data_IF_088679911916
#
_entry.id   IF_088679911916
#
_cell.length_a   1.000
_cell.length_b   1.000
_cell.length_c   1.000
_cell.angle_alpha   90.00
_cell.angle_beta   90.00
_cell.angle_gamma   90.00
#
_symmetry.space_group_name_H-M   'P 1'
#
loop_
_entity.id
_entity.type
_entity.pdbx_description
1 polymer ?
#
# COMPACT_ATOMS: atom_id res chain seq x y z
N UNK A 1 -21.78 12.50 -2.77
CA UNK A 1 -20.59 12.34 -2.09
C UNK A 1 -20.17 10.79 -2.15
N UNK A 2 -18.78 10.38 -1.15
CA UNK A 2 -18.41 9.14 -1.21
C UNK A 2 -17.59 9.31 0.43
N UNK A 3 -17.55 8.18 1.19
CA UNK A 3 -17.32 8.63 2.44
C UNK A 3 -15.92 7.64 2.63
N UNK A 4 -14.55 7.38 2.75
CA UNK A 4 -13.32 6.46 2.82
C UNK A 4 -13.07 6.68 4.36
N UNK A 5 -12.85 5.41 4.51
CA UNK A 5 -12.41 5.00 5.84
C UNK A 5 -10.96 4.55 5.35
N UNK A 6 -10.04 4.75 6.22
CA UNK A 6 -8.82 3.69 6.18
C UNK A 6 -8.74 3.34 7.97
N UNK A 7 -9.14 1.99 7.78
CA UNK A 7 -8.70 1.59 9.10
C UNK A 7 -7.44 0.95 9.19
N UNK A 8 -6.54 1.90 9.76
CA UNK A 8 -5.22 0.99 10.43
C UNK A 8 -5.12 0.59 11.62
N UNK A 9 -3.85 -0.18 12.08
CA UNK A 9 -3.75 -0.97 13.16
C UNK A 9 -3.59 0.43 14.61
N UNK A 10 -3.34 1.55 14.44
CA UNK A 10 -3.15 2.48 15.21
C UNK A 10 -4.00 3.58 15.41
N UNK A 11 -4.32 3.78 14.53
CA UNK A 11 -5.32 4.79 13.94
C UNK A 11 -6.21 4.87 12.68
N UNK A 12 -7.57 5.04 12.68
CA UNK A 12 -8.81 5.33 12.05
C UNK A 12 -8.46 6.72 10.97
N UNK A 13 -8.82 6.95 9.94
CA UNK A 13 -9.02 8.02 9.47
C UNK A 13 -10.04 7.60 8.56
N UNK A 14 -10.83 9.07 8.36
CA UNK A 14 -12.32 9.44 7.50
C UNK A 14 -12.05 10.73 7.37
N UNK A 15 -12.51 10.13 5.45
CA UNK A 15 -12.72 11.52 4.57
C UNK A 15 -13.77 11.72 4.23
N UNK A 16 -14.55 12.84 3.77
CA UNK A 16 -15.94 12.89 2.89
C UNK A 16 -15.23 13.34 1.57
N UNK A 17 -15.87 13.18 0.31
CA UNK A 17 -15.32 13.51 -0.59
C UNK A 17 -16.11 13.71 -1.80
N UNK A 18 -16.02 14.55 -2.31
CA UNK A 18 -16.93 15.06 -3.20
C UNK A 18 -16.78 14.65 -4.64
N UNK A 19 -17.75 14.43 -5.73
CA UNK A 19 -17.62 14.29 -6.79
C UNK A 19 -16.44 14.47 -7.31
N UNK A 20 -15.71 16.05 -7.63
CA UNK A 20 -14.92 16.23 -7.71
C UNK A 20 -13.60 15.93 -7.38
N UNK A 21 -13.76 15.36 -6.25
CA UNK A 21 -12.58 14.54 -5.74
C UNK A 21 -11.94 15.61 -4.55
N UNK A 22 -12.74 16.81 -4.44
CA UNK A 22 -12.70 17.93 -2.75
C UNK A 22 -12.84 17.34 -1.88
N UNK A 23 -12.00 16.99 -1.09
CA UNK A 23 -12.72 16.60 0.53
C UNK A 23 -12.95 17.95 0.93
N UNK A 24 -14.28 17.49 1.57
CA UNK A 24 -14.77 18.71 2.57
C UNK A 24 -15.44 18.01 3.54
N UNK A 25 -14.66 17.14 4.67
CA UNK A 25 -14.85 16.28 5.61
C UNK A 25 -13.41 15.47 6.20
N UNK A 26 -12.65 15.36 7.17
CA UNK A 26 -11.45 14.76 7.66
C UNK A 26 -11.62 14.74 8.82
N UNK A 27 -11.43 13.32 9.75
CA UNK A 27 -10.93 12.53 10.88
C UNK A 27 -9.94 11.87 11.39
N UNK A 28 -9.48 12.09 12.26
CA UNK A 28 -8.50 11.39 12.71
C UNK A 28 -9.12 10.72 13.51
N UNK A 29 -8.91 8.86 14.42
CA UNK A 29 -8.83 9.01 15.97
C UNK A 29 -7.86 7.45 16.13
N UNK A 30 -7.39 7.42 17.71
CA UNK A 30 -7.02 6.23 17.62
C UNK A 30 -7.98 5.17 17.51
N UNK A 31 -7.54 4.00 16.65
CA UNK A 31 -7.75 2.12 16.77
C UNK A 31 -8.19 1.97 17.91
N UNK A 32 -9.50 1.68 18.03
CA UNK A 32 -9.75 1.00 19.26
C UNK A 32 -8.42 -0.75 19.70
N UNK A 33 -7.99 -0.82 20.65
CA UNK A 33 -7.77 -2.02 20.72
C UNK A 33 -7.81 -3.44 21.16
N UNK A 34 -8.03 -4.53 20.25
CA UNK A 34 -8.47 -6.08 20.65
C UNK A 34 -9.69 -6.23 20.94
N UNK A 35 -10.75 -4.91 20.49
CA UNK A 35 -11.88 -5.20 20.53
C UNK A 35 -12.82 -4.90 19.30
N UNK A 36 -13.45 -5.77 18.53
CA UNK A 36 -14.00 -5.89 17.76
C UNK A 36 -15.27 -4.61 17.51
N UNK A 37 -16.36 -4.94 18.45
CA UNK A 37 -17.13 -3.99 18.25
C UNK A 37 -17.25 -2.66 18.82
N UNK A 38 -16.10 -2.32 19.52
CA UNK A 38 -16.14 -1.09 19.41
C UNK A 38 -15.27 -0.84 18.25
N UNK A 39 -14.39 -1.47 17.68
CA UNK A 39 -14.15 -0.86 16.01
C UNK A 39 -15.42 -0.58 14.98
N UNK A 40 -16.24 -1.43 14.74
CA UNK A 40 -17.32 -1.33 14.16
C UNK A 40 -18.21 -0.11 14.91
N UNK A 41 -18.21 0.02 16.45
CA UNK A 41 -19.26 1.81 16.72
C UNK A 41 -18.41 2.35 16.13
N UNK A 42 -16.72 2.67 16.26
CA UNK A 42 -15.80 4.17 16.09
C UNK A 42 -15.74 4.26 14.19
N UNK A 43 -15.67 3.37 13.39
CA UNK A 43 -16.08 3.28 12.25
C UNK A 43 -17.77 3.69 11.72
N UNK A 44 -18.67 3.02 12.45
CA UNK A 44 -20.37 3.73 12.38
C UNK A 44 -20.47 5.60 12.62
N UNK A 45 -19.62 5.70 13.97
CA UNK A 45 -19.62 7.33 14.37
C UNK A 45 -18.88 8.26 13.43
N UNK A 46 -17.38 7.52 13.30
CA UNK A 46 -16.69 8.35 11.67
C UNK A 46 -17.26 8.68 10.55
N UNK A 47 -18.02 7.69 10.43
CA UNK A 47 -19.13 7.66 9.26
C UNK A 47 -20.13 8.81 9.12
N UNK A 48 -21.05 8.69 10.71
CA UNK A 48 -22.22 9.58 11.16
C UNK A 48 -21.59 11.63 11.10
N UNK A 49 -20.34 11.46 11.87
CA UNK A 49 -19.52 12.63 11.92
C UNK A 49 -19.25 13.53 10.47
N UNK A 50 -18.30 12.47 9.33
CA UNK A 50 -18.32 13.07 8.07
C UNK A 50 -19.53 13.22 7.47
N UNK A 51 -20.57 12.84 7.34
CA UNK A 51 -21.78 13.13 6.54
C UNK A 51 -23.09 14.47 7.46
N UNK A 52 -22.48 14.14 8.72
CA UNK A 52 -22.74 16.14 9.45
C UNK A 52 -21.63 16.68 9.48
N UNK A 53 -20.60 17.12 9.04
CA UNK A 53 -19.74 17.73 8.39
C UNK A 53 -20.62 18.61 7.01
N UNK A 54 -20.56 17.21 6.11
CA UNK A 54 -20.72 17.57 4.79
C UNK A 54 -22.45 17.99 4.30
N UNK A 55 -22.92 17.53 4.89
CA UNK A 55 -24.70 17.59 5.18
C UNK A 55 -25.36 17.08 3.96
N UNK A 56 -25.07 15.70 4.19
CA UNK A 56 -25.06 15.00 2.75
C UNK A 56 -24.96 13.57 3.06
N UNK A 57 -25.51 12.58 3.10
CA UNK A 57 -25.48 10.90 3.22
C UNK A 57 -23.83 10.63 1.96
N UNK A 58 -23.50 9.61 2.55
CA UNK A 58 -22.04 9.36 1.20
C UNK A 58 -22.96 7.68 1.25
N UNK A 59 -21.87 7.08 -0.08
CA UNK A 59 -21.86 5.68 0.26
C UNK A 59 -20.16 5.64 0.84
N UNK A 60 -20.04 4.67 1.31
CA UNK A 60 -19.35 4.22 1.65
C UNK A 60 -18.07 2.70 1.75
N UNK A 61 -16.86 3.61 1.52
CA UNK A 61 -16.08 2.42 1.31
C UNK A 61 -14.63 2.41 2.60
N UNK A 62 -13.99 1.23 2.49
CA UNK A 62 -13.40 1.24 3.67
C UNK A 62 -11.90 0.24 3.29
N UNK A 63 -10.93 1.07 3.17
CA UNK A 63 -9.42 0.44 3.18
C UNK A 63 -8.94 -0.10 4.66
N UNK A 64 -8.38 -1.37 4.77
CA UNK A 64 -7.67 -2.38 6.00
C UNK A 64 -6.88 -2.81 5.55
N UNK A 65 -6.01 -3.45 6.11
CA UNK A 65 -4.86 -3.99 6.00
C UNK A 65 -5.52 -5.70 6.06
N UNK A 66 -5.20 -6.60 5.26
CA UNK A 66 -6.23 -7.87 5.25
C UNK A 66 -7.10 -7.52 3.87
N UNK A 67 -8.07 -8.79 4.11
CA UNK A 67 -9.12 -8.36 3.12
C UNK A 67 -10.15 -9.82 3.58
N UNK A 68 -11.30 -9.54 2.85
CA UNK A 68 -12.45 -10.14 3.02
C UNK A 68 -12.20 -11.68 2.09
N UNK A 69 -12.23 -12.62 2.43
CA UNK A 69 -11.56 -13.95 2.20
C UNK A 69 -13.48 -14.23 1.56
N UNK A 70 -12.74 -14.72 -0.12
CA UNK A 70 -13.89 -15.08 -1.23
C UNK A 70 -14.37 -16.61 -0.97
N UNK A 71 -13.93 -17.23 -0.21
CA UNK A 71 -13.75 -18.25 0.42
C UNK A 71 -14.81 -18.54 1.66
N UNK A 72 -14.85 -17.53 2.38
CA UNK A 72 -15.33 -17.98 4.20
C UNK A 72 -16.44 -16.70 4.18
N UNK A 73 -16.27 -15.72 3.54
CA UNK A 73 -16.70 -14.22 3.69
C UNK A 73 -16.15 -13.36 5.26
N UNK A 74 -15.73 -13.67 5.33
CA UNK A 74 -14.69 -13.60 6.87
C UNK A 74 -13.17 -12.59 6.80
N UNK A 75 -13.01 -11.79 7.35
CA UNK A 75 -11.42 -10.69 7.58
C UNK A 75 -10.45 -11.79 7.63
N UNK A 76 -9.68 -11.91 6.68
CA UNK A 76 -8.37 -12.46 7.07
C UNK A 76 -6.81 -11.66 6.79
N UNK A 77 -6.06 -12.32 7.14
CA UNK A 77 -4.75 -11.38 7.37
C UNK A 77 -4.35 -9.88 7.56
N UNK A 78 -5.74 -9.77 8.41
CA UNK A 78 -5.29 -8.33 9.02
C UNK A 78 -4.40 -8.30 9.94
N UNK A 79 -3.81 -6.97 10.47
CA UNK A 79 -2.37 -6.70 11.54
C UNK A 79 -3.48 -6.55 12.77
N UNK A 80 -5.01 -6.07 12.58
CA UNK A 80 -5.16 -6.23 14.04
C UNK A 80 -6.22 -7.26 14.03
N UNK A 81 -5.68 -7.99 15.08
CA UNK A 81 -5.83 -9.94 15.44
C UNK A 81 -7.84 -9.69 15.68
N UNK A 82 -8.17 -9.03 16.53
CA UNK A 82 -9.55 -9.21 16.68
C UNK A 82 -10.34 -8.90 15.36
N UNK A 83 -9.91 -8.57 13.85
CA UNK A 83 -11.07 -8.15 13.12
C UNK A 83 -10.55 -9.79 12.02
N UNK A 84 -10.08 -10.31 12.66
CA UNK A 84 -9.92 -11.53 11.62
C UNK A 84 -10.68 -13.09 12.45
N UNK A 85 -11.39 -13.90 11.21
CA UNK A 85 -12.73 -14.20 11.38
C UNK A 85 -13.78 -13.59 11.55
N UNK A 86 -13.96 -12.40 11.52
CA UNK A 86 -14.83 -11.86 11.59
C UNK A 86 -16.03 -10.91 10.11
N UNK A 87 -17.25 -10.77 10.40
CA UNK A 87 -17.94 -10.38 8.73
C UNK A 87 -18.13 -9.23 8.96
N UNK A 88 -16.82 -8.80 9.13
CA UNK A 88 -17.10 -6.73 9.39
C UNK A 88 -17.77 -6.22 7.72
N UNK A 89 -17.76 -6.34 6.80
CA UNK A 89 -18.62 -5.85 5.75
C UNK A 89 -19.95 -6.06 6.23
N UNK A 90 -20.78 -7.42 6.61
CA UNK A 90 -21.92 -7.72 7.07
C UNK A 90 -21.99 -6.43 8.28
N UNK A 91 -21.55 -7.02 9.08
CA UNK A 91 -21.80 -5.92 10.70
C UNK A 91 -21.62 -4.67 10.37
N UNK A 92 -21.12 -4.02 9.61
CA UNK A 92 -21.16 -1.91 8.93
C UNK A 92 -22.32 -2.29 8.33
N UNK A 93 -22.93 -3.33 7.51
CA UNK A 93 -23.70 -2.71 6.47
C UNK A 93 -25.22 -2.89 7.39
N UNK A 94 -25.09 -3.63 8.26
CA UNK A 94 -26.15 -3.87 9.85
C UNK A 94 -25.81 -2.45 10.33
N UNK A 95 -25.18 -2.04 10.80
CA UNK A 95 -25.36 -0.73 11.59
C UNK A 95 -25.11 0.18 10.71
N UNK A 96 -24.74 0.35 9.20
CA UNK A 96 -25.06 1.71 8.84
C UNK A 96 -26.26 1.49 8.07
N UNK A 97 -26.97 0.55 8.08
CA UNK A 97 -28.53 0.60 7.47
C UNK A 97 -27.78 0.59 5.52
N UNK A 98 -27.01 0.35 5.04
CA UNK A 98 -26.62 0.37 3.78
C UNK A 98 -25.08 -0.49 3.34
N UNK A 99 -25.01 -0.56 2.15
CA UNK A 99 -23.86 -1.46 1.32
C UNK A 99 -22.72 -0.49 2.01
N UNK A 100 -21.66 -1.63 2.59
CA UNK A 100 -19.94 -1.04 2.23
C UNK A 100 -19.10 -2.05 1.15
N UNK A 101 -18.30 -0.98 1.03
CA UNK A 101 -17.09 -1.77 0.24
C UNK A 101 -15.55 -1.61 1.01
N UNK A 102 -15.14 -3.03 1.23
CA UNK A 102 -14.01 -3.22 1.63
C UNK A 102 -12.99 -3.58 1.02
N UNK A 103 -11.79 -2.88 1.06
CA UNK A 103 -11.08 -3.27 0.28
C UNK A 103 -9.64 -3.46 1.21
N UNK A 104 -8.26 -4.40 0.22
CA UNK A 104 -7.15 -3.67 1.02
C UNK A 104 -6.36 -3.02 0.58
N UNK A 105 -5.65 -2.44 1.93
CA UNK A 105 -5.28 -0.66 1.75
C UNK A 105 -4.45 -0.59 0.69
N UNK A 106 -3.28 -1.45 0.44
CA UNK A 106 -2.55 -1.35 -0.93
C UNK A 106 -3.18 -1.02 -2.04
N UNK A 107 -4.60 -1.91 -2.30
CA UNK A 107 -5.61 -1.72 -3.56
C UNK A 107 -6.15 -0.45 -3.11
N UNK A 108 -6.69 0.06 -2.14
CA UNK A 108 -7.33 1.62 -2.15
C UNK A 108 -6.25 2.34 -2.41
N UNK A 109 -4.55 2.60 -1.99
CA UNK A 109 -3.97 3.32 -2.54
C UNK A 109 -3.55 3.14 -4.01
N UNK A 110 -3.39 2.17 -4.25
CA UNK A 110 -3.48 1.91 -6.15
C UNK A 110 -4.38 2.70 -6.54
N UNK A 111 -5.89 2.40 -6.13
CA UNK A 111 -7.12 3.00 -6.94
C UNK A 111 -6.98 4.32 -6.82
N UNK A 112 -6.60 5.19 -5.45
CA UNK A 112 -6.91 6.71 -5.58
C UNK A 112 -5.52 7.15 -6.60
N UNK A 113 -4.19 6.57 -6.42
CA UNK A 113 -3.14 6.96 -7.49
C UNK A 113 -3.63 6.82 -9.45
N UNK A 114 -4.95 5.99 -9.19
CA UNK A 114 -5.18 5.52 -10.80
C UNK A 114 -6.09 6.30 -10.81
N UNK A 115 -7.18 7.00 -9.85
CA UNK A 115 -8.59 7.70 -10.57
C UNK A 115 -8.32 9.12 -10.49
N UNK A 116 -7.55 9.86 -9.07
CA UNK A 116 -7.01 11.12 -9.35
C UNK A 116 -5.37 11.78 -8.60
N UNK A 117 -5.04 10.77 -8.72
CA UNK A 117 -3.69 10.94 -8.47
C UNK A 117 -2.64 10.94 -8.92
N UNK A 118 -1.49 10.40 -8.77
CA UNK A 118 0.08 10.83 -9.91
C UNK A 118 -0.38 9.81 -11.55
N UNK A 119 -1.15 8.66 -11.10
CA UNK A 119 -1.42 7.96 -12.44
C UNK A 119 -2.59 8.13 -12.96
N UNK A 120 -3.33 8.49 -12.92
CA UNK A 120 -4.73 9.18 -13.35
C UNK A 120 -4.85 9.20 -14.95
N UNK A 121 -6.07 8.69 -15.41
CA UNK A 121 -5.91 8.62 -16.74
C UNK A 121 -4.90 7.60 -17.20
N UNK A 122 -4.15 6.70 -16.55
CA UNK A 122 -3.51 6.00 -17.14
C UNK A 122 -4.24 4.16 -16.93
N UNK A 123 -4.13 3.47 -18.01
CA UNK A 123 -5.10 2.12 -18.10
C UNK A 123 -4.44 0.63 -16.95
N UNK A 124 -3.23 1.12 -17.06
CA UNK A 124 -2.76 -0.14 -16.11
C UNK A 124 -1.86 0.54 -15.19
N UNK A 125 -2.27 0.57 -14.06
CA UNK A 125 -1.24 1.24 -12.88
C UNK A 125 -1.19 -0.04 -12.07
N UNK A 126 0.16 -0.29 -11.30
CA UNK A 126 0.51 -0.55 -10.01
C UNK A 126 1.24 -0.01 -9.32
N UNK A 127 0.08 0.16 -8.07
CA UNK A 127 0.22 0.54 -6.91
C UNK A 127 1.29 -0.47 -5.94
N UNK A 128 2.46 0.61 -5.37
CA UNK A 128 3.71 -0.10 -4.91
C UNK A 128 3.62 0.61 -3.09
N UNK A 129 3.13 0.01 -1.79
CA UNK A 129 3.50 0.33 -0.41
C UNK A 129 4.85 -0.42 -0.14
N UNK A 130 5.55 0.88 -0.08
CA UNK A 130 6.72 0.37 0.86
C UNK A 130 7.07 1.16 2.20
N UNK A 131 6.78 0.16 3.41
CA UNK A 131 6.88 0.61 4.84
C UNK A 131 6.89 0.02 5.59
N UNK A 132 6.22 -0.01 6.98
CA UNK A 132 6.76 -1.66 7.88
C UNK A 132 6.49 -2.67 7.17
N UNK A 133 5.65 -2.99 5.88
CA UNK A 133 5.48 -4.17 4.76
C UNK A 133 6.15 -3.65 3.38
N UNK A 134 5.54 -4.77 2.60
CA UNK A 134 5.59 -4.41 1.16
C UNK A 134 4.82 -4.81 0.64
N UNK A 135 3.45 -4.13 0.31
CA UNK A 135 2.13 -4.29 -0.24
C UNK A 135 2.82 -4.09 -2.09
N UNK A 136 1.09 -4.74 -3.03
CA UNK A 136 0.79 -3.85 -3.72
C UNK A 136 -0.40 -3.95 -4.64
N UNK A 137 -0.40 -3.38 -5.22
CA UNK A 137 -2.32 -3.02 -5.89
C UNK A 137 -2.16 -2.90 -7.45
N UNK A 138 -3.49 -3.31 -8.27
CA UNK A 138 -2.98 -3.88 -9.92
C UNK A 138 -3.96 -2.79 -10.01
N UNK A 139 -4.16 -2.27 -10.88
CA UNK A 139 -5.43 -1.54 -11.33
C UNK A 139 -5.39 -1.29 -12.99
N UNK A 140 -6.58 -1.97 -13.55
CA UNK A 140 -6.89 -2.13 -15.06
C UNK A 140 -7.82 -1.46 -15.41
N UNK A 141 -7.74 -0.31 -16.33
CA UNK A 141 -9.26 0.23 -16.54
C UNK A 141 -10.07 1.00 -15.34
N UNK A 142 -9.70 1.37 -14.33
CA UNK A 142 -10.03 1.72 -13.18
C UNK A 142 -10.53 1.11 -12.56
N UNK A 143 -10.29 -0.38 -12.74
CA UNK A 143 -10.95 -1.45 -11.49
C UNK A 143 -9.87 -2.08 -11.17
N UNK A 144 -9.74 -2.69 -9.71
CA UNK A 144 -8.86 -3.28 -9.14
C UNK A 144 -8.98 -4.91 -9.31
N UNK A 145 -7.87 -5.16 -9.68
CA UNK A 145 -7.31 -6.88 -10.32
C UNK A 145 -7.32 -7.62 -8.71
N UNK A 146 -8.40 -7.79 -7.92
CA UNK A 146 -8.60 -8.57 -6.93
C UNK A 146 -7.96 -10.02 -7.14
N UNK A 147 -7.91 -10.80 -8.45
CA UNK A 147 -7.93 -12.10 -8.64
C UNK A 147 -8.57 -12.96 -7.86
N UNK A 148 -8.72 -14.09 -8.82
CA UNK A 148 -9.64 -15.26 -7.58
C UNK A 148 -9.48 -15.48 -6.31
N UNK A 149 -8.46 -15.47 -5.75
CA UNK A 149 -7.84 -15.64 -4.44
C UNK A 149 -7.61 -14.27 -3.58
N UNK A 150 -8.63 -13.58 -4.16
CA UNK A 150 -8.16 -12.15 -3.77
C UNK A 150 -6.95 -11.36 -3.10
N UNK A 151 -5.93 -12.14 -3.79
CA UNK A 151 -4.10 -11.89 -3.31
C UNK A 151 -3.25 -11.11 -4.75
N UNK A 152 -4.37 -10.67 -5.24
CA UNK A 152 -3.85 -9.45 -6.72
C UNK A 152 -2.81 -8.18 -6.01
N UNK A 153 -1.54 -8.32 -6.31
CA UNK A 153 -0.79 -7.58 -5.81
C UNK A 153 -0.05 -7.96 -4.93
N UNK A 154 0.18 -9.08 -4.24
CA UNK A 154 0.70 -9.74 -3.19
C UNK A 154 2.34 -9.99 -3.48
N UNK A 155 2.83 -8.98 -4.37
CA UNK A 155 4.24 -9.12 -4.76
C UNK A 155 5.51 -8.71 -3.81
N UNK A 156 5.06 -8.38 -2.47
CA UNK A 156 5.89 -8.28 -1.33
C UNK A 156 6.47 -9.96 -0.71
N UNK A 157 5.50 -10.92 -0.97
CA UNK A 157 5.49 -12.49 -0.93
C UNK A 157 6.34 -13.33 -1.79
N UNK A 158 6.63 -12.56 -2.78
CA UNK A 158 7.67 -13.42 -4.05
C UNK A 158 9.21 -13.51 -3.33
N UNK A 159 9.66 -14.37 -3.83
CA UNK A 159 11.52 -14.43 -3.61
C UNK A 159 12.02 -13.48 -4.58
N UNK A 160 12.79 -12.33 -3.74
CA UNK A 160 13.98 -11.15 -4.95
C UNK A 160 14.10 -12.40 -5.68
N UNK A 161 13.88 -11.56 -7.12
CA UNK A 161 14.56 -11.76 -8.42
C UNK A 161 15.41 -11.85 -8.59
N UNK A 162 16.34 -12.75 -9.39
CA UNK A 162 17.80 -12.91 -9.35
C UNK A 162 18.54 -12.46 -8.38
N UNK A 163 18.52 -13.04 -7.34
CA UNK A 163 18.90 -13.15 -6.29
C UNK A 163 20.80 -12.98 -6.14
N UNK A 164 21.60 -12.26 -5.55
CA UNK A 164 22.71 -12.37 -5.25
C UNK A 164 23.47 -13.35 -4.49
N UNK A 165 24.62 -13.98 -4.41
CA UNK A 165 25.09 -15.04 -3.36
C UNK A 165 24.95 -14.47 -1.71
N UNK A 166 24.96 -13.16 -1.66
CA UNK A 166 24.97 -12.53 -0.66
C UNK A 166 23.51 -12.26 -0.11
N UNK A 167 22.41 -12.42 -1.09
CA UNK A 167 21.06 -12.32 -0.29
C UNK A 167 20.28 -13.46 -0.31
N UNK A 168 21.18 -14.88 -0.61
CA UNK A 168 20.50 -16.13 0.01
C UNK A 168 20.95 -16.59 1.49
N UNK A 169 20.56 -17.41 1.83
CA UNK A 169 18.61 -17.94 1.41
C UNK A 169 17.57 -16.36 1.71
N UNK A 170 18.19 -15.38 2.09
CA UNK A 170 17.26 -14.25 2.24
C UNK A 170 16.80 -14.54 4.34
N UNK A 171 16.03 -13.41 4.34
CA UNK A 171 15.85 -13.31 6.18
C UNK A 171 14.60 -14.17 5.84
N UNK A 172 13.87 -14.84 7.05
CA UNK A 172 12.70 -15.11 7.18
C UNK A 172 11.79 -14.47 7.11
N UNK A 173 10.47 -14.94 6.68
CA UNK A 173 9.62 -13.94 6.13
C UNK A 173 8.08 -14.66 6.99
N UNK A 174 7.31 -13.48 7.59
CA UNK A 174 6.20 -14.24 8.49
C UNK A 174 5.02 -15.04 7.60
N UNK A 175 5.34 -14.84 6.75
CA UNK A 175 4.44 -15.54 5.79
C UNK A 175 5.04 -17.27 5.43
N UNK A 176 5.69 -17.59 6.74
CA UNK A 176 6.94 -18.47 6.45
C UNK A 176 7.70 -19.25 5.55
N UNK A 177 8.02 -18.28 4.66
CA UNK A 177 9.17 -18.16 3.54
C UNK A 177 10.27 -17.61 3.76
N UNK A 178 11.51 -17.59 3.11
CA UNK A 178 12.75 -16.75 3.35
C UNK A 178 12.82 -16.02 2.32
N UNK A 179 13.30 -14.72 1.94
CA UNK A 179 14.06 -14.14 1.33
C UNK A 179 13.27 -13.34 0.27
N UNK A 180 11.89 -13.35 0.65
CA UNK A 180 10.56 -12.60 0.06
C UNK A 180 11.11 -10.95 -0.30
N UNK A 181 10.90 -10.40 -1.47
CA UNK A 181 10.50 -9.21 -1.52
C UNK A 181 10.81 -8.08 0.28
N UNK A 182 9.58 -8.51 0.47
CA UNK A 182 9.42 -7.08 1.57
C UNK A 182 10.59 -7.52 2.58
N UNK A 183 11.21 -8.44 2.79
CA UNK A 183 12.30 -8.67 3.92
C UNK A 183 13.39 -8.15 3.64
N UNK A 184 13.59 -7.59 1.78
CA UNK A 184 14.20 -6.35 1.23
C UNK A 184 13.53 -5.47 1.61
N UNK A 185 12.77 -5.00 1.00
CA UNK A 185 12.21 -3.66 0.63
C UNK A 185 11.35 -2.78 1.72
N UNK A 186 11.10 -3.74 2.77
CA UNK A 186 10.44 -2.81 4.03
C UNK A 186 11.46 -1.93 4.77
N UNK A 187 10.82 -1.23 5.51
CA UNK A 187 11.94 -0.13 6.38
C UNK A 187 12.35 -1.51 7.50
N UNK A 188 12.03 -2.23 7.89
CA UNK A 188 13.22 -3.05 8.52
C UNK A 188 14.07 -3.65 8.12
N UNK A 189 14.04 -4.41 6.40
CA UNK A 189 14.61 -4.59 5.77
C UNK A 189 15.48 -3.86 5.66
N UNK A 190 15.45 -2.50 4.79
CA UNK A 190 16.37 -1.91 5.01
C UNK A 190 17.17 -1.18 6.43
N UNK A 191 16.89 -1.64 7.51
CA UNK A 191 17.24 -1.01 8.90
C UNK A 191 18.39 -2.87 9.02
N UNK A 192 17.64 -3.54 8.58
CA UNK A 192 18.81 -4.81 9.07
C UNK A 192 19.83 -4.87 7.69
N UNK A 193 19.59 -4.73 6.65
CA UNK A 193 20.66 -4.98 5.68
C UNK A 193 21.87 -3.54 6.03
N UNK A 194 21.34 -1.98 6.59
CA UNK A 194 22.40 -0.85 7.08
C UNK A 194 23.13 -1.90 8.30
N UNK A 195 22.60 -2.50 9.22
CA UNK A 195 23.10 -2.99 10.62
C UNK A 195 24.16 -3.86 9.86
N UNK A 196 23.84 -4.56 9.30
CA UNK A 196 25.29 -5.70 8.52
C UNK A 196 26.17 -4.98 7.62
N UNK A 197 26.03 -4.42 7.30
CA UNK A 197 27.13 -3.50 6.59
C UNK A 197 27.56 -2.32 7.14
N UNK A 198 27.54 -2.04 8.28
CA UNK A 198 28.02 -0.80 9.32
C UNK A 198 28.25 -1.01 10.39
N UNK A 199 27.63 -2.37 10.79
CA UNK A 199 27.52 -2.95 12.42
C UNK A 199 26.61 -1.90 13.68
N UNK A 200 25.85 -1.12 12.87
CA UNK A 200 25.33 0.05 13.98
C UNK A 200 23.86 -0.02 13.52
N UNK A 201 23.08 0.29 14.43
CA UNK A 201 21.63 -0.11 14.00
C UNK A 201 20.99 1.29 13.93
N UNK A 202 20.19 1.58 13.04
CA UNK A 202 19.58 3.18 13.07
C UNK A 202 18.39 3.02 12.06
N UNK A 203 17.14 3.73 12.70
CA UNK A 203 15.89 3.56 11.52
C UNK A 203 16.14 3.76 10.47
N UNK A 204 15.32 3.69 9.30
CA UNK A 204 15.38 4.46 7.74
C UNK A 204 15.42 5.98 7.37
N UNK A 205 15.00 6.54 8.12
CA UNK A 205 15.28 7.89 8.24
C UNK A 205 16.44 8.12 8.34
N UNK A 206 16.49 7.64 9.60
CA UNK A 206 18.22 7.95 9.97
C UNK A 206 19.36 8.02 8.65
N UNK A 207 19.12 6.15 8.25
CA UNK A 207 20.10 5.41 7.70
C UNK A 207 19.94 6.55 5.73
N UNK A 208 18.66 7.24 5.36
CA UNK A 208 18.70 8.00 4.39
C UNK A 208 19.84 9.57 4.60
N UNK A 209 19.18 10.01 5.77
CA UNK A 209 20.14 11.12 6.48
C UNK A 209 21.87 10.78 6.05
N UNK A 210 21.95 9.86 6.79
CA UNK A 210 23.34 9.76 6.79
C UNK A 210 23.84 8.88 5.24
N UNK A 211 23.38 8.47 4.35
CA UNK A 211 23.55 8.51 3.01
C UNK A 211 23.73 9.75 2.25
N UNK A 212 22.72 11.08 2.55
CA UNK A 212 22.87 12.21 1.63
C UNK A 212 24.10 12.88 2.73
N UNK A 213 24.73 12.13 3.70
CA UNK A 213 25.68 13.09 4.24
C UNK A 213 26.89 12.71 3.76
N UNK A 214 26.86 11.22 3.02
CA UNK A 214 27.90 10.70 1.98
C UNK A 214 28.68 9.30 3.37
N UNK A 215 27.88 8.65 4.42
CA UNK A 215 28.61 7.87 4.82
C UNK A 215 28.33 6.62 4.06
N UNK A 216 29.60 6.35 4.05
CA UNK A 216 29.82 4.91 2.81
C UNK A 216 29.24 3.78 3.00
N UNK A 217 28.83 3.34 4.33
CA UNK A 217 27.99 2.00 4.98
C UNK A 217 26.54 2.55 4.30
N UNK A 218 25.95 3.60 4.53
CA UNK A 218 24.43 3.86 4.47
C UNK A 218 24.60 4.04 2.74
N UNK A 219 25.87 4.96 2.06
CA UNK A 219 25.58 5.03 0.62
C UNK A 219 25.34 4.01 -0.44
N UNK A 220 26.20 2.58 0.51
CA UNK A 220 26.25 1.38 -0.14
C UNK A 220 24.76 0.44 0.47
N UNK A 221 24.33 1.04 1.15
CA UNK A 221 22.62 0.21 1.75
C UNK A 221 21.86 0.67 0.84
N UNK A 222 21.46 1.68 0.41
CA UNK A 222 21.06 2.46 -0.35
C UNK A 222 20.75 1.60 -2.08
N UNK A 223 21.98 1.73 -2.10
CA UNK A 223 22.38 1.54 -3.45
C UNK A 223 21.99 -0.30 -3.87
N UNK A 224 21.94 -1.36 -2.75
CA UNK A 224 21.50 -2.44 -2.86
C UNK A 224 20.06 -2.60 -2.98
N UNK A 225 19.45 -1.52 -1.82
CA UNK A 225 17.88 -0.66 -1.89
C UNK A 225 17.55 -0.87 -3.52
N UNK A 226 18.04 0.24 -3.94
CA UNK A 226 17.94 0.68 -5.46
C UNK A 226 17.80 -0.18 -6.16
N UNK A 227 18.96 -1.40 -6.60
CA UNK A 227 18.98 -2.65 -6.95
C UNK A 227 18.12 -3.45 -6.93
N UNK A 228 17.22 -4.04 -5.93
CA UNK A 228 16.73 -4.70 -5.03
C UNK A 228 15.18 -3.84 -5.91
N UNK A 229 14.97 -3.14 -5.69
CA UNK A 229 13.98 -2.34 -5.77
C UNK A 229 13.79 -2.46 -7.24
N UNK A 230 14.55 -2.22 -8.21
CA UNK A 230 14.45 -2.08 -9.86
C UNK A 230 14.30 -3.83 -9.81
N UNK A 231 15.00 -4.77 -9.80
CA UNK A 231 15.05 -6.03 -10.09
C UNK A 231 13.56 -6.87 -10.05
N UNK A 232 13.15 -6.06 -8.88
CA UNK A 232 11.53 -6.87 -8.24
C UNK A 232 10.32 -5.93 -8.68
N UNK A 233 10.82 -4.37 -9.47
CA UNK A 233 9.57 -4.63 -10.15
C UNK A 233 9.89 -4.39 -11.32
N UNK A 234 11.23 -4.77 -12.31
CA UNK A 234 11.13 -5.25 -13.28
C UNK A 234 10.52 -6.88 -13.81
N UNK A 235 10.34 -7.80 -12.88
CA UNK A 235 9.67 -8.63 -12.53
C UNK A 235 7.63 -8.56 -12.89
N UNK A 236 7.63 -7.17 -11.96
CA UNK A 236 5.86 -6.77 -12.24
C UNK A 236 6.09 -6.39 -13.60
N UNK A 237 7.25 -5.63 -14.37
CA UNK A 237 7.24 -5.03 -15.59
C UNK A 237 6.46 -6.61 -16.39
N UNK A 238 7.59 -7.23 -16.49
CA UNK A 238 7.98 -8.22 -17.28
C UNK A 238 6.55 -9.01 -17.34
N UNK A 239 5.83 -8.80 -16.50
CA UNK A 239 4.10 -9.51 -16.34
C UNK A 239 3.05 -9.14 -16.83
N UNK A 240 3.19 -7.41 -16.04
CA UNK A 240 1.92 -6.85 -15.71
C UNK A 240 2.04 -5.63 -17.09
N UNK A 241 3.47 -5.06 -18.13
CA UNK A 241 3.55 -4.28 -18.66
C UNK A 241 3.15 -2.92 -18.05
N UNK A 242 2.90 -2.68 -17.07
CA UNK A 242 2.21 -1.08 -16.18
C UNK A 242 2.40 0.15 -17.25
N UNK A 243 1.59 1.04 -17.79
CA UNK A 243 1.97 2.35 -17.68
C UNK A 243 2.70 3.17 -17.04
N UNK A 244 2.39 3.05 -15.43
CA UNK A 244 2.90 3.42 -14.35
C UNK A 244 2.70 2.72 -13.01
N UNK A 245 4.14 3.13 -12.43
CA UNK A 245 4.25 2.44 -10.57
C UNK A 245 4.13 3.60 -10.14
N UNK A 246 3.47 3.82 -9.14
CA UNK A 246 3.57 4.63 -8.07
C UNK A 246 3.61 4.02 -6.62
N UNK A 247 4.77 4.57 -5.89
CA UNK A 247 5.05 4.18 -4.59
C UNK A 247 4.42 4.97 -3.79
N UNK A 248 4.00 4.14 -2.41
CA UNK A 248 3.44 4.94 -1.38
C UNK A 248 4.15 4.17 -0.06
N UNK A 249 3.88 4.84 0.74
CA UNK A 249 4.43 4.39 2.29
C UNK A 249 5.67 5.22 2.60
N UNK A 250 6.67 5.16 3.85
CA UNK A 250 7.24 6.10 4.24
C UNK A 250 8.76 6.09 3.22
N UNK A 251 8.98 4.54 2.63
CA UNK A 251 10.01 4.33 2.08
C UNK A 251 9.62 5.53 0.70
N UNK A 252 8.65 5.86 0.13
CA UNK A 252 8.64 6.94 -1.00
C UNK A 252 8.85 8.11 -1.07
N UNK A 253 9.30 8.23 0.00
CA UNK A 253 9.88 9.35 0.00
C UNK A 253 11.64 9.60 -0.22
N UNK A 254 12.12 8.73 -0.29
CA UNK A 254 13.53 8.57 -1.03
C UNK A 254 13.80 9.11 -2.23
N UNK A 255 13.60 10.17 -2.86
CA UNK A 255 13.78 11.09 -4.18
C UNK A 255 14.69 10.45 -4.64
N UNK A 256 16.03 9.47 -4.79
CA UNK A 256 16.92 8.61 -5.64
C UNK A 256 15.97 7.85 -6.00
N UNK A 257 15.41 6.65 -5.28
CA UNK A 257 14.39 5.60 -6.40
C UNK A 257 13.85 6.10 -7.87
N UNK A 258 13.26 7.06 -7.73
CA UNK A 258 12.71 7.65 -9.27
C UNK A 258 13.57 7.79 -10.42
N UNK A 259 14.72 8.40 -9.88
CA UNK A 259 15.88 8.01 -10.54
C UNK A 259 16.43 7.09 -10.97
N UNK A 260 17.42 6.50 -10.21
CA UNK A 260 18.05 5.27 -10.17
C UNK A 260 17.51 4.02 -10.26
N UNK A 261 16.20 3.73 -9.66
CA UNK A 261 15.96 2.65 -10.16
C UNK A 261 15.26 2.18 -11.63
N UNK A 262 14.21 3.36 -12.35
CA UNK A 262 14.35 3.05 -13.82
C UNK A 262 15.33 2.95 -14.69
N UNK A 263 16.84 3.52 -14.04
CA UNK A 263 18.00 3.53 -14.97
C UNK A 263 18.23 1.70 -15.14
N UNK A 264 18.27 1.04 -13.86
CA UNK A 264 18.79 -0.32 -13.65
C UNK A 264 17.46 -1.21 -13.97
N UNK A 265 15.65 -0.82 -13.92
CA UNK A 265 15.49 -2.26 -14.36
C UNK A 265 14.99 -2.30 -15.73
N UNK A 266 15.51 -1.84 -16.86
CA UNK A 266 15.46 -1.76 -18.25
C UNK A 266 16.82 -3.56 -18.89
N UNK A 267 17.91 -3.36 -17.27
CA UNK A 267 18.83 -4.48 -18.11
C UNK A 267 17.94 -5.59 -17.24
N UNK A 268 16.63 -6.09 -17.07
CA UNK A 268 16.05 -6.99 -16.24
C UNK A 268 14.61 -7.02 -17.00
N UNK A 269 14.12 -6.11 -17.79
CA UNK A 269 13.09 -6.29 -18.71
C UNK A 269 13.53 -6.75 -19.98
N UNK A 270 12.67 -7.91 -20.45
CA UNK A 270 12.32 -8.15 -21.87
C UNK A 270 11.91 -7.26 -22.91
N UNK A 271 12.53 -6.39 -22.83
CA UNK A 271 11.94 -5.46 -23.98
C UNK A 271 13.18 -4.18 -24.44
N UNK A 272 13.49 -3.72 -25.87
CA UNK A 272 14.30 -3.02 -26.28
C UNK A 272 13.70 -1.23 -26.03
N UNK A 273 12.79 -1.71 -25.04
CA UNK A 273 12.17 0.17 -24.71
C UNK A 273 10.87 -0.03 -23.85
N UNK A 274 11.88 0.63 -22.40
CA UNK A 274 10.88 0.56 -21.21
C UNK A 274 10.13 1.67 -21.08
N UNK A 275 8.93 2.20 -21.26
CA UNK A 275 8.33 3.48 -21.01
C UNK A 275 7.28 3.43 -19.74
N UNK A 276 7.34 2.63 -18.80
CA UNK A 276 6.61 2.44 -17.73
C UNK A 276 7.47 3.91 -16.49
N UNK A 277 6.46 4.54 -16.23
CA UNK A 277 6.79 5.51 -15.46
C UNK A 277 6.84 4.97 -13.97
N UNK A 278 7.91 5.36 -13.44
CA UNK A 278 7.77 5.34 -11.37
C UNK A 278 7.57 6.74 -11.27
N UNK A 279 6.37 6.73 -10.35
CA UNK A 279 6.38 7.89 -10.05
C UNK A 279 6.03 8.02 -8.43
N UNK A 280 6.01 9.72 -8.00
CA UNK A 280 5.52 9.47 -6.23
C UNK A 280 4.34 9.99 -6.60
N UNK A 281 3.48 9.52 -5.18
CA UNK A 281 2.18 9.43 -4.30
C UNK A 281 1.77 11.32 -4.71
N UNK A 282 0.45 11.39 -5.12
CA UNK A 282 0.32 12.91 -5.13
C UNK A 282 -0.45 12.84 -3.92
N UNK A 283 -0.60 12.39 -3.38
CA UNK A 283 -1.67 12.90 -1.69
C UNK A 283 -0.88 11.96 -0.92
N UNK A 284 -0.04 11.20 -0.76
CA UNK A 284 0.98 10.91 0.29
C UNK A 284 0.29 10.07 1.20
N UNK A 285 0.09 10.36 2.63
CA UNK A 285 -0.72 9.60 3.64
C UNK A 285 -1.86 9.74 3.26
N UNK A 286 -2.76 10.52 2.44
CA UNK A 286 -4.08 10.65 2.34
C UNK A 286 -4.53 9.44 1.39
N UNK A 287 -3.57 8.61 0.07
CA UNK A 287 -4.12 8.37 -0.84
C UNK A 287 -5.09 6.87 -0.38
N UNK A 288 -4.58 6.21 0.48
CA UNK A 288 -5.03 5.18 1.21
C UNK A 288 -6.80 5.49 1.27
N UNK A 289 -7.38 6.43 2.13
CA UNK A 289 -8.57 6.92 2.83
C UNK A 289 -9.16 7.67 1.47
N UNK A 290 -8.31 8.15 1.01
CA UNK A 290 -9.12 8.48 -0.61
C UNK A 290 -9.66 7.29 -1.23
N UNK A 291 -8.75 6.59 -1.83
CA UNK A 291 -8.82 5.21 -2.25
C UNK A 291 -9.96 4.43 -1.81
N UNK A 292 -10.05 4.07 -0.74
CA UNK A 292 -11.56 3.66 0.03
C UNK A 292 -13.01 4.14 -0.57
N UNK A 293 -12.99 6.08 -0.36
CA UNK A 293 -13.81 6.58 -0.82
C UNK A 293 -14.12 6.31 -2.93
N UNK A 294 -13.18 5.96 -3.16
CA UNK A 294 -13.36 5.54 -4.82
C UNK A 294 -13.55 4.42 -5.16
N UNK A 295 -13.79 3.29 -4.05
CA UNK A 295 -14.07 1.90 -3.88
C UNK A 295 -15.81 2.40 -5.06
N UNK A 296 -16.09 3.14 -4.74
CA UNK A 296 -17.59 3.76 -5.24
C UNK A 296 -17.43 4.32 -6.81
N UNK A 297 -18.05 4.23 -7.80
CA UNK A 297 -18.13 4.35 -8.21
C UNK A 297 -18.73 5.70 -8.66
N UNK A 298 -18.49 7.19 -9.89
CA UNK A 298 -19.28 8.20 -10.09
C UNK A 298 -20.51 7.62 -10.70
N UNK A 299 -21.62 7.73 -10.21
CA UNK A 299 -22.45 7.87 -11.53
C UNK A 299 -22.81 8.86 -12.10
#
# INVERSE_FOLDING_TARGET
MRIGIDLGGTKIEGVALRRDGLIVGRRRMPTPQGDYETTVRAITDMVGYLEGEADARGSVGLGMPGIISPATGLVKNANSQCLNGRPLDRDLEAALGRKVRIENDANCFALSEASDGAAAGRPVVFGVIVGTGTGGGVIVNGHIVRGRNAIGGEWGHNSLPWPQTSEQPGDSCYCGRAGCIETFLSGPGLTRDYQRGSGNAADPVTVVDRARAGETAAVACLDRYVDRMARSLASVINILDPDAIVLGGGLSGIERLYADVPRRWAQYVLSDRVDTELLPPKFGDASGVRGAAWLWPID
#
